data_IF_430307887335
#
_entry.id   IF_430307887335
#
_cell.length_a   1.000
_cell.length_b   1.000
_cell.length_c   1.000
_cell.angle_alpha   90.00
_cell.angle_beta   90.00
_cell.angle_gamma   90.00
#
_symmetry.space_group_name_H-M   'P 1'
#
loop_
_entity.id
_entity.type
_entity.pdbx_description
1 polymer ?
#
# COMPACT_ATOMS: atom_id res chain seq x y z
N UNK A 1 -16.98 -26.30 9.85
CA UNK A 1 -17.52 -26.26 8.75
C UNK A 1 -17.75 -24.48 8.25
N UNK A 2 -18.43 -23.89 9.20
CA UNK A 2 -18.79 -22.63 9.14
C UNK A 2 -17.84 -21.98 8.15
N UNK A 3 -16.47 -21.78 8.78
CA UNK A 3 -15.55 -21.23 8.36
C UNK A 3 -14.76 -21.50 7.45
N UNK A 4 -14.99 -22.66 6.94
CA UNK A 4 -13.82 -23.41 5.15
C UNK A 4 -15.50 -22.77 4.57
N UNK A 5 -16.36 -22.76 4.86
CA UNK A 5 -17.57 -22.25 3.76
C UNK A 5 -17.54 -20.60 3.62
N UNK A 6 -16.68 -19.90 4.55
CA UNK A 6 -16.66 -18.39 4.79
C UNK A 6 -15.44 -18.27 3.49
N UNK A 7 -14.53 -19.11 3.46
CA UNK A 7 -13.21 -18.94 2.96
C UNK A 7 -13.51 -19.27 1.31
N UNK A 8 -14.83 -20.24 0.87
CA UNK A 8 -14.40 -20.52 0.14
C UNK A 8 -15.45 -19.81 -0.81
N UNK A 9 -16.97 -18.96 -0.48
CA UNK A 9 -17.44 -17.72 -0.32
C UNK A 9 -16.74 -16.47 -1.08
N UNK A 10 -15.65 -16.25 -0.20
CA UNK A 10 -14.65 -15.00 -0.39
C UNK A 10 -13.52 -15.45 -1.72
N UNK A 11 -13.59 -16.51 -1.81
CA UNK A 11 -12.51 -17.06 -3.11
C UNK A 11 -13.52 -17.12 -4.31
N UNK A 12 -14.56 -17.34 -4.15
CA UNK A 12 -15.56 -17.41 -5.62
C UNK A 12 -15.61 -15.58 -5.51
N UNK A 13 -15.84 -14.95 -4.52
CA UNK A 13 -16.62 -13.29 -4.49
C UNK A 13 -15.58 -12.78 -5.48
N UNK A 14 -14.05 -12.72 -5.40
CA UNK A 14 -12.92 -12.42 -5.82
C UNK A 14 -12.47 -12.99 -7.00
N UNK A 15 -12.81 -14.11 -7.17
CA UNK A 15 -12.63 -14.94 -7.98
C UNK A 15 -12.32 -13.61 -9.73
N UNK A 16 -11.37 -13.89 -10.69
CA UNK A 16 -11.25 -13.25 -11.91
C UNK A 16 -10.90 -11.28 -11.06
N UNK A 17 -10.57 -10.97 -10.08
CA UNK A 17 -9.79 -9.86 -9.70
C UNK A 17 -8.72 -9.59 -10.50
N UNK A 18 -8.39 -8.33 -10.97
CA UNK A 18 -7.67 -7.87 -11.87
C UNK A 18 -7.17 -7.06 -10.95
N UNK A 19 -5.83 -6.60 -10.22
CA UNK A 19 -4.97 -5.72 -9.69
C UNK A 19 -4.94 -4.67 -10.44
N UNK A 20 -4.67 -4.55 -12.03
CA UNK A 20 -4.06 -3.28 -13.04
C UNK A 20 -5.37 -2.98 -13.33
N UNK A 21 -6.50 -3.34 -13.04
CA UNK A 21 -7.75 -3.01 -13.20
C UNK A 21 -8.43 -2.19 -12.19
N UNK A 22 -8.12 -2.00 -11.07
CA UNK A 22 -8.19 -1.92 -9.69
C UNK A 22 -7.41 -0.80 -9.60
N UNK A 23 -6.14 -0.60 -9.51
CA UNK A 23 -5.25 0.15 -9.49
C UNK A 23 -5.84 1.47 -10.60
N UNK A 24 -5.90 1.01 -11.39
CA UNK A 24 -6.41 2.25 -12.61
C UNK A 24 -8.02 2.57 -12.37
N UNK A 25 -8.59 1.68 -11.61
CA UNK A 25 -10.03 2.64 -11.54
C UNK A 25 -9.89 3.59 -9.98
N UNK A 26 -9.05 3.15 -9.43
CA UNK A 26 -9.00 3.69 -7.72
C UNK A 26 -7.89 4.75 -7.78
N UNK A 27 -6.64 4.54 -8.34
CA UNK A 27 -5.46 5.30 -7.64
C UNK A 27 -4.97 5.93 -9.44
N UNK A 28 -5.71 6.37 -10.35
CA UNK A 28 -5.56 7.84 -11.11
C UNK A 28 -6.22 8.62 -11.39
N UNK A 29 -5.83 9.84 -11.70
CA UNK A 29 -6.82 10.53 -11.68
C UNK A 29 -8.37 10.46 -12.42
N UNK A 30 -9.67 10.76 -11.98
CA UNK A 30 -9.63 11.93 -11.36
C UNK A 30 -9.58 11.52 -9.88
N UNK A 31 -9.71 10.02 -9.52
CA UNK A 31 -9.57 9.69 -7.97
C UNK A 31 -8.43 10.01 -6.97
N UNK A 32 -7.25 9.82 -7.89
CA UNK A 32 -6.38 9.99 -7.31
C UNK A 32 -5.38 11.18 -7.81
N UNK A 33 -6.26 12.59 -8.36
CA UNK A 33 -5.71 13.55 -8.04
C UNK A 33 -4.97 14.09 -6.95
N UNK A 34 -3.70 14.13 -7.41
CA UNK A 34 -2.93 14.81 -6.08
C UNK A 34 -2.63 16.29 -5.95
N UNK A 35 -3.23 16.86 -7.16
CA UNK A 35 -3.66 18.46 -7.30
C UNK A 35 -4.76 19.03 -6.55
N UNK A 36 -5.99 17.94 -6.64
CA UNK A 36 -6.88 18.02 -5.92
C UNK A 36 -7.16 17.68 -4.25
N UNK A 37 -6.88 19.41 -3.62
CA UNK A 37 -6.84 19.44 -2.44
C UNK A 37 -8.22 18.37 -2.17
N UNK A 38 -9.25 18.49 -2.20
CA UNK A 38 -10.14 17.30 -1.77
C UNK A 38 -10.40 16.04 -2.28
N UNK A 39 -9.30 15.20 -2.60
CA UNK A 39 -9.29 14.01 -2.95
C UNK A 39 -9.13 13.51 -1.81
N UNK A 40 -10.07 12.53 -1.95
CA UNK A 40 -10.39 11.48 -0.48
C UNK A 40 -9.01 10.32 -0.76
N UNK A 41 -8.00 10.01 -0.90
CA UNK A 41 -7.01 9.63 -1.34
C UNK A 41 -5.96 10.50 -0.55
N UNK A 42 -5.42 12.13 -1.11
CA UNK A 42 -4.96 12.76 0.08
C UNK A 42 -5.08 13.06 1.19
N UNK A 43 -6.68 12.70 1.76
CA UNK A 43 -7.11 12.72 3.27
C UNK A 43 -6.96 11.64 3.86
N UNK A 44 -7.03 10.28 3.07
CA UNK A 44 -6.35 9.31 3.64
C UNK A 44 -4.76 8.98 3.97
N UNK A 45 -3.78 9.58 3.24
CA UNK A 45 -2.61 9.66 3.09
C UNK A 45 -2.18 10.45 4.40
N UNK A 46 -2.93 11.70 4.64
CA UNK A 46 -2.63 12.83 5.43
C UNK A 46 -2.92 12.64 6.73
N UNK A 47 -4.41 11.11 6.85
CA UNK A 47 -4.52 11.35 8.44
C UNK A 47 -3.38 9.90 8.70
N UNK A 48 -3.37 9.00 7.94
CA UNK A 48 -2.09 7.66 8.02
C UNK A 48 -0.92 8.50 8.36
N UNK A 49 0.13 9.67 7.82
CA UNK A 49 0.79 10.53 8.10
C UNK A 49 0.97 10.79 9.02
N UNK A 50 -0.25 11.60 9.78
CA UNK A 50 0.03 12.13 11.16
C UNK A 50 -0.11 10.89 12.05
N UNK A 51 -0.81 9.59 12.08
CA UNK A 51 -1.22 8.94 12.85
C UNK A 51 0.37 7.92 13.20
N UNK A 52 1.31 8.13 12.05
CA UNK A 52 2.88 7.61 12.11
C UNK A 52 3.57 8.37 12.62
N UNK A 53 3.50 9.89 12.15
CA UNK A 53 4.54 10.50 12.63
C UNK A 53 4.32 11.66 14.04
N UNK A 54 2.50 11.58 14.52
CA UNK A 54 1.91 13.38 15.43
C UNK A 54 1.83 12.13 16.62
N UNK A 55 1.51 11.14 16.25
CA UNK A 55 0.79 10.23 17.46
C UNK A 55 2.23 9.16 17.84
N UNK A 56 1.58 8.41 19.07
CA UNK A 56 2.55 7.51 19.74
C UNK A 56 2.23 6.05 18.85
N UNK A 57 2.46 5.86 17.65
CA UNK A 57 2.49 5.03 16.62
C UNK A 57 3.74 4.30 16.50
N UNK A 58 4.22 3.29 16.85
CA UNK A 58 5.74 2.87 16.63
C UNK A 58 5.53 1.63 16.84
N UNK A 59 6.59 1.06 16.57
CA UNK A 59 7.10 -0.58 17.08
C UNK A 59 8.64 -1.03 16.29
N UNK A 60 8.54 -2.05 16.36
CA UNK A 60 9.36 -3.27 15.38
C UNK A 60 8.84 -3.43 14.27
N UNK A 61 7.42 -3.70 14.18
CA UNK A 61 6.71 -4.39 13.00
C UNK A 61 5.20 -4.03 12.85
N UNK A 62 5.33 -3.94 11.83
CA UNK A 62 3.90 -3.24 11.31
C UNK A 62 3.25 -4.46 10.36
N UNK A 63 1.82 -4.88 10.44
CA UNK A 63 1.46 -5.67 9.58
C UNK A 63 0.14 -4.86 9.00
N UNK A 64 0.32 -4.92 7.80
CA UNK A 64 -1.03 -4.22 7.17
C UNK A 64 -1.69 -5.40 6.76
N UNK A 65 -3.17 -5.30 6.87
CA UNK A 65 -4.39 -6.84 6.56
C UNK A 65 -4.86 -6.56 5.64
N UNK A 66 -4.83 -7.05 4.08
CA UNK A 66 -5.70 -6.38 2.89
C UNK A 66 -5.15 -5.66 2.09
N UNK A 67 -4.09 -5.82 2.36
CA UNK A 67 -2.93 -4.54 1.75
C UNK A 67 -3.55 -4.08 -0.19
N UNK A 68 -4.02 -5.51 -0.65
CA UNK A 68 -4.04 -5.45 -1.97
C UNK A 68 -3.06 -5.01 -2.73
N UNK A 69 -3.05 -4.65 -3.88
CA UNK A 69 -2.31 -4.18 -4.49
C UNK A 69 -1.25 -2.61 -4.09
N UNK A 70 -1.79 -2.28 -3.70
CA UNK A 70 -1.25 -0.55 -2.76
C UNK A 70 -0.35 -0.82 -2.10
N UNK A 71 0.70 0.58 -1.72
CA UNK A 71 1.47 0.40 -1.19
C UNK A 71 1.36 1.58 -0.08
N UNK A 72 0.29 2.43 -0.53
CA UNK A 72 0.36 4.11 0.34
C UNK A 72 -0.22 3.70 1.78
N UNK A 73 -0.83 2.88 2.09
CA UNK A 73 -0.95 2.85 3.58
C UNK A 73 -0.20 2.62 4.64
N UNK A 74 1.28 2.20 4.32
CA UNK A 74 2.38 2.06 5.13
C UNK A 74 3.42 2.92 4.89
N UNK A 75 3.26 3.80 3.93
CA UNK A 75 4.63 5.06 3.38
C UNK A 75 4.69 5.37 4.59
N UNK A 76 4.38 5.91 5.35
CA UNK A 76 4.60 7.03 6.70
C UNK A 76 5.01 6.01 7.90
N UNK A 77 4.54 4.85 8.18
CA UNK A 77 4.71 3.86 8.70
C UNK A 77 6.15 3.52 9.25
N UNK A 78 6.57 3.54 7.56
CA UNK A 78 8.16 3.35 7.02
C UNK A 78 8.91 3.63 7.56
N UNK A 79 9.07 4.79 8.53
CA UNK A 79 9.79 5.71 9.22
C UNK A 79 10.08 5.17 10.59
N UNK A 80 8.87 4.83 11.61
CA UNK A 80 8.87 4.29 12.58
C UNK A 80 8.51 3.19 12.90
N UNK A 81 8.73 1.76 11.69
CA UNK A 81 8.69 0.70 12.27
C UNK A 81 9.63 0.00 11.36
N UNK A 82 10.57 -0.87 11.96
CA UNK A 82 11.92 -1.38 11.37
C UNK A 82 11.40 -2.47 10.60
N UNK A 83 10.34 -2.95 10.20
CA UNK A 83 9.34 -4.25 9.59
C UNK A 83 8.14 -3.84 9.12
N UNK A 84 7.96 -3.61 8.28
CA UNK A 84 6.70 -3.71 7.19
C UNK A 84 6.29 -5.27 6.80
N UNK A 85 5.05 -5.90 6.64
CA UNK A 85 4.35 -7.09 6.66
C UNK A 85 3.29 -7.00 5.61
N UNK A 86 3.19 -6.82 4.77
CA UNK A 86 1.73 -6.63 3.71
C UNK A 86 1.38 -8.37 3.29
N UNK A 87 0.08 -8.38 3.53
CA UNK A 87 -0.70 -9.18 3.49
C UNK A 87 -1.97 -9.27 2.71
N UNK A 88 -2.24 -10.01 1.96
CA UNK A 88 -3.71 -10.07 1.25
C UNK A 88 -3.85 -11.55 0.99
N UNK A 89 -5.23 -11.50 0.21
CA UNK A 89 -5.84 -12.79 0.34
C UNK A 89 -5.41 -13.45 -1.00
N UNK A 90 -5.52 -12.42 -1.88
CA UNK A 90 -5.48 -12.80 -3.69
C UNK A 90 -3.78 -12.79 -3.61
N UNK A 91 -3.13 -13.73 -4.47
CA UNK A 91 -2.05 -13.95 -4.83
C UNK A 91 -1.57 -12.92 -5.73
N UNK A 92 -2.32 -13.07 -6.69
CA UNK A 92 -2.88 -12.12 -7.74
C UNK A 92 -1.67 -10.61 -7.13
N UNK A 93 -2.69 -9.97 -5.95
CA UNK A 93 -2.16 -8.35 -5.35
C UNK A 93 -1.27 -8.77 -4.72
N UNK A 94 -0.34 -10.07 -4.02
CA UNK A 94 0.71 -10.01 -3.23
C UNK A 94 1.83 -10.27 -4.77
N UNK A 95 1.59 -10.66 -6.07
CA UNK A 95 2.67 -10.58 -7.04
C UNK A 95 3.06 -9.40 -7.49
N UNK A 96 1.87 -8.78 -7.26
CA UNK A 96 1.75 -6.91 -8.06
C UNK A 96 2.52 -6.44 -6.92
N UNK A 97 2.45 -6.68 -5.64
CA UNK A 97 3.49 -6.03 -4.33
C UNK A 97 4.91 -6.54 -4.78
N UNK A 98 4.98 -7.66 -5.05
CA UNK A 98 6.50 -8.03 -5.25
C UNK A 98 7.32 -7.15 -6.59
N UNK A 99 6.60 -7.63 -7.62
CA UNK A 99 6.81 -6.82 -8.70
C UNK A 99 7.28 -5.19 -8.52
N UNK A 100 6.27 -4.47 -7.88
CA UNK A 100 6.31 -3.18 -7.11
C UNK A 100 7.57 -3.04 -6.45
N UNK A 101 7.97 -4.04 -5.85
CA UNK A 101 9.29 -3.75 -4.95
C UNK A 101 10.33 -4.25 -5.50
N UNK A 102 10.88 -5.15 -6.70
CA UNK A 102 11.70 -5.73 -7.56
C UNK A 102 12.06 -4.40 -8.20
N UNK A 103 10.75 -3.64 -9.33
CA UNK A 103 10.91 -1.98 -9.68
C UNK A 103 11.41 -0.50 -9.20
N UNK A 104 11.35 -1.03 -7.82
CA UNK A 104 12.30 -0.20 -7.20
C UNK A 104 13.54 -0.54 -6.66
N UNK A 105 14.04 -1.35 -7.30
CA UNK A 105 15.56 -1.81 -7.14
C UNK A 105 16.44 -1.25 -8.57
N UNK A 106 15.52 -0.90 -9.37
CA UNK A 106 15.48 -0.94 -11.36
C UNK A 106 15.52 0.64 -11.70
N UNK A 107 15.51 1.51 -10.28
CA UNK A 107 15.52 2.93 -10.60
C UNK A 107 16.79 3.63 -10.65
N UNK A 108 17.01 4.19 -11.74
CA UNK A 108 18.40 5.08 -10.93
C UNK A 108 18.28 5.49 -10.15
N UNK A 109 19.08 5.65 -9.30
CA UNK A 109 18.75 6.32 -7.49
C UNK A 109 17.90 6.93 -6.89
N UNK A 110 17.64 6.89 -5.95
CA UNK A 110 16.56 8.05 -5.52
C UNK A 110 17.03 9.89 -5.36
N UNK A 111 18.60 10.19 -5.99
CA UNK A 111 19.03 11.12 -6.70
C UNK A 111 18.56 11.96 -7.73
N UNK A 112 17.34 10.93 -8.29
CA UNK A 112 16.40 11.55 -9.52
C UNK A 112 15.02 12.43 -9.48
N UNK A 113 15.05 11.97 -8.04
CA UNK A 113 13.53 12.07 -7.50
C UNK A 113 13.74 13.50 -6.65
N UNK A 114 13.19 14.93 -7.08
CA UNK A 114 13.07 16.26 -5.78
C UNK A 114 12.79 15.41 -4.78
N UNK A 115 13.97 15.79 -3.84
CA UNK A 115 13.98 15.93 -2.13
C UNK A 115 12.72 16.51 -1.58
N UNK A 116 11.46 16.63 -1.93
CA UNK A 116 9.87 16.64 -1.58
C UNK A 116 9.68 15.17 -1.38
N UNK A 117 10.00 14.27 -2.11
CA UNK A 117 9.29 12.94 -2.19
C UNK A 117 10.11 11.79 -1.41
N UNK A 118 11.69 12.33 -1.01
CA UNK A 118 12.45 11.60 -0.70
C UNK A 118 12.18 10.85 0.79
N UNK A 119 11.48 11.53 1.39
CA UNK A 119 11.14 11.21 3.22
C UNK A 119 10.17 10.25 3.08
N UNK A 120 10.68 9.05 2.58
CA UNK A 120 9.49 7.46 2.59
C UNK A 120 10.39 6.65 2.44
N UNK A 121 10.37 6.01 4.36
CA UNK A 121 11.40 4.67 4.32
C UNK A 121 11.61 3.67 4.01
N UNK A 122 12.44 3.26 4.14
CA UNK A 122 12.55 1.76 3.69
C UNK A 122 11.98 0.58 4.00
N UNK A 123 11.24 0.24 3.29
CA UNK A 123 10.03 -0.94 3.57
C UNK A 123 11.08 -2.58 2.62
N UNK A 124 11.39 -3.09 3.65
CA UNK A 124 11.74 -5.04 3.07
C UNK A 124 10.50 -5.58 2.97
N UNK A 125 10.03 -6.28 2.19
CA UNK A 125 8.81 -7.32 2.00
C UNK A 125 9.27 -8.76 2.47
#
# INVERSE_FOLDING_TARGET
MEREDGVAAMAATYQGFDPAAYLQYNYTPPRADFENKDSVLLWKMGCLHRAFTEGDVSGELLVDIGSGPTLYQVMSGCKVFNKVMLTDFLEVNRQELKLAQERRGQRPGLDSIPEAYLQAGRATV
#
